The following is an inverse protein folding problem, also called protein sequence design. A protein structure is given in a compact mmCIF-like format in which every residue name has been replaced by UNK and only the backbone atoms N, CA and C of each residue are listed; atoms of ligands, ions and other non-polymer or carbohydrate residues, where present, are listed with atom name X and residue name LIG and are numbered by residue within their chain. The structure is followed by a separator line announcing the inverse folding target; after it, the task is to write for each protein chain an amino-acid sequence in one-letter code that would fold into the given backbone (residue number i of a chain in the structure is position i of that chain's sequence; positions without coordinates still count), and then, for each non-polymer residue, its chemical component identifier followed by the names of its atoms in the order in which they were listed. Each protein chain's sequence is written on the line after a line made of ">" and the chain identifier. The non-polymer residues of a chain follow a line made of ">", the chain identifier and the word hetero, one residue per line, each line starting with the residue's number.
data_IF_402597356304
#
_entry.id   IF_402597356304
#
_cell.length_a   1.000
_cell.length_b   1.000
_cell.length_c   1.000
_cell.angle_alpha   90.00
_cell.angle_beta   90.00
_cell.angle_gamma   90.00
#
_symmetry.space_group_name_H-M   'P 1'
#
loop_
_entity.id
_entity.type
_entity.pdbx_description
1 polymer ?
#
# COMPACT_ATOMS: atom_id res chain seq x y z
N UNK A 1 6.85 32.21 -4.44
CA UNK A 1 6.81 31.31 -5.22
C UNK A 1 7.71 30.46 -6.01
N UNK A 2 8.83 30.19 -6.60
CA UNK A 2 10.08 29.66 -6.89
C UNK A 2 10.44 28.79 -5.68
N UNK A 3 10.64 29.05 -4.67
CA UNK A 3 11.05 28.33 -3.58
C UNK A 3 10.10 27.55 -3.25
N UNK A 4 8.96 27.57 -3.14
CA UNK A 4 7.77 26.73 -2.73
C UNK A 4 7.21 26.12 -3.89
N UNK A 5 7.38 25.70 -5.53
CA UNK A 5 7.41 25.09 -6.78
C UNK A 5 8.69 23.96 -6.28
N UNK A 6 10.24 24.38 -6.32
CA UNK A 6 11.39 23.61 -5.57
C UNK A 6 11.22 22.57 -4.90
N UNK A 7 10.60 23.19 -3.54
CA UNK A 7 10.28 22.03 -2.89
C UNK A 7 9.39 21.35 -3.03
N UNK A 8 8.04 21.19 -4.10
CA UNK A 8 7.31 20.40 -4.36
C UNK A 8 8.01 19.67 -5.11
N UNK A 9 8.89 19.83 -6.35
CA UNK A 9 9.49 19.00 -7.72
C UNK A 9 10.38 18.28 -6.68
N UNK A 10 11.21 18.71 -5.55
CA UNK A 10 11.70 17.66 -4.71
C UNK A 10 11.09 17.07 -3.44
N UNK A 11 10.20 17.08 -3.62
CA UNK A 11 9.13 15.97 -2.60
C UNK A 11 8.27 15.24 -3.42
N UNK A 12 8.11 15.96 -4.75
CA UNK A 12 7.99 14.47 -5.70
C UNK A 12 8.78 13.54 -6.46
N UNK A 13 9.58 13.90 -6.28
CA UNK A 13 11.49 13.02 -6.70
C UNK A 13 11.38 12.01 -5.20
N UNK A 14 11.27 12.51 -3.92
CA UNK A 14 11.74 11.59 -2.48
C UNK A 14 10.31 11.03 -2.82
N UNK A 15 9.24 11.01 -3.37
CA UNK A 15 8.06 10.52 -3.13
C UNK A 15 7.94 9.32 -4.09
N UNK A 16 8.30 9.78 -5.21
CA UNK A 16 8.74 8.92 -5.90
C UNK A 16 9.50 7.90 -5.80
N UNK A 17 10.40 7.92 -5.12
CA UNK A 17 12.00 6.80 -4.73
C UNK A 17 11.14 6.36 -3.49
N UNK A 18 10.14 6.39 -2.61
CA UNK A 18 9.54 5.32 -1.33
C UNK A 18 10.43 6.14 -0.42
N UNK A 19 11.03 7.00 -0.17
CA UNK A 19 12.14 7.15 1.36
C UNK A 19 10.78 7.98 2.21
N UNK A 20 10.33 6.99 2.72
CA UNK A 20 9.46 7.39 3.65
C UNK A 20 10.40 8.26 4.98
N UNK A 21 11.61 8.35 5.61
CA UNK A 21 12.37 9.13 6.14
C UNK A 21 11.72 10.60 6.13
N UNK A 22 12.29 11.21 4.34
CA UNK A 22 12.77 12.15 3.73
C UNK A 22 11.03 12.52 3.80
N UNK A 23 10.19 11.66 3.02
CA UNK A 23 8.29 12.12 3.08
C UNK A 23 8.13 12.62 4.16
N UNK A 24 8.41 12.18 5.38
CA UNK A 24 7.86 12.42 7.04
C UNK A 24 8.76 13.64 7.07
N UNK A 25 9.95 13.70 6.80
CA UNK A 25 10.87 15.22 7.54
C UNK A 25 10.00 16.26 6.76
N UNK A 26 10.00 16.13 5.34
CA UNK A 26 9.74 17.34 4.53
C UNK A 26 7.86 17.60 4.46
N UNK A 27 7.25 16.87 5.48
CA UNK A 27 5.96 17.04 5.79
C UNK A 27 5.53 17.92 6.86
N UNK A 28 6.88 17.42 8.06
CA UNK A 28 6.61 18.26 8.87
C UNK A 28 7.72 19.62 9.06
N UNK A 29 8.97 19.71 7.75
CA UNK A 29 9.42 20.87 7.81
C UNK A 29 8.19 21.83 6.99
N UNK A 30 7.17 21.49 6.15
CA UNK A 30 6.80 22.18 5.04
C UNK A 30 5.31 21.27 5.29
N UNK A 31 4.21 21.89 6.08
CA UNK A 31 3.05 21.00 6.73
C UNK A 31 1.60 21.62 5.44
N UNK A 32 1.95 22.31 4.58
CA UNK A 32 1.53 22.75 3.32
C UNK A 32 1.49 22.12 2.14
N UNK A 33 2.71 21.11 1.84
CA UNK A 33 2.50 19.83 0.96
C UNK A 33 1.72 18.41 1.47
N UNK A 34 1.26 18.52 2.88
CA UNK A 34 -0.07 17.46 2.73
C UNK A 34 -1.38 18.10 2.27
N UNK A 35 -1.54 19.32 2.18
CA UNK A 35 -3.08 19.50 1.67
C UNK A 35 -2.59 19.66 -0.18
N UNK A 36 -1.64 19.37 -0.76
CA UNK A 36 -1.51 19.74 -2.19
C UNK A 36 -0.92 17.88 -2.80
N UNK A 37 -0.44 17.04 -1.98
CA UNK A 37 -0.31 15.99 -2.47
C UNK A 37 -1.40 14.74 -1.48
N UNK A 38 -2.56 15.40 -0.99
CA UNK A 38 -3.57 14.32 0.03
C UNK A 38 -3.64 13.67 -0.83
N UNK A 39 -3.97 14.36 -1.63
CA UNK A 39 -5.19 13.11 -2.60
C UNK A 39 -4.06 11.72 -3.18
N UNK A 40 -2.83 12.24 -3.81
CA UNK A 40 -1.71 11.45 -4.71
C UNK A 40 -1.68 10.59 -3.28
N UNK A 41 -1.15 11.48 -2.49
CA UNK A 41 -0.74 10.48 -0.86
C UNK A 41 -1.52 9.18 -0.61
N UNK A 42 -3.15 9.29 -0.45
CA UNK A 42 -4.51 8.75 0.08
C UNK A 42 -4.18 7.43 -1.17
N UNK A 43 -4.41 7.93 -2.51
CA UNK A 43 -4.35 6.56 -3.79
C UNK A 43 -3.70 5.97 -3.24
N UNK A 44 -2.09 5.81 -3.55
CA UNK A 44 -0.90 5.22 -3.11
C UNK A 44 -1.17 4.55 -1.66
N UNK A 45 -1.36 4.96 -0.58
CA UNK A 45 -1.63 3.87 0.62
C UNK A 45 -2.75 3.26 -0.09
N UNK A 46 -4.12 3.94 -0.56
CA UNK A 46 -5.18 2.83 -0.59
C UNK A 46 -4.37 1.65 -1.39
N UNK A 47 -3.60 1.76 -2.67
CA UNK A 47 -3.28 0.78 -3.41
C UNK A 47 -2.12 -0.30 -2.77
N UNK A 48 -1.97 0.33 -1.67
CA UNK A 48 -0.47 -0.77 -0.50
C UNK A 48 -1.81 -1.41 0.29
N UNK A 49 -3.00 -0.70 0.94
CA UNK A 49 -3.83 -1.27 1.83
C UNK A 49 -4.44 -2.59 1.04
N UNK A 50 -4.85 -2.40 -0.50
CA UNK A 50 -5.36 -3.17 -1.26
C UNK A 50 -4.88 -4.74 -1.25
N UNK A 51 -3.48 -4.61 -1.54
CA UNK A 51 -2.48 -5.46 -1.67
C UNK A 51 -2.63 -6.03 -0.69
N UNK A 52 -2.18 -5.32 0.53
CA UNK A 52 -2.09 -6.08 1.81
C UNK A 52 -2.95 -6.81 2.04
N UNK A 53 -4.40 -6.54 2.14
CA UNK A 53 -5.68 -7.06 2.10
C UNK A 53 -5.60 -8.44 1.19
N UNK A 54 -5.15 -8.27 -0.10
CA UNK A 54 -5.33 -9.52 -0.51
C UNK A 54 -4.47 -10.76 -0.22
N UNK A 55 -2.78 -10.35 0.32
CA UNK A 55 -2.20 -11.30 0.90
C UNK A 55 -2.56 -11.77 1.88
N UNK A 56 -3.46 -10.66 2.93
CA UNK A 56 -3.82 -11.85 4.41
C UNK A 56 -4.88 -12.82 4.10
N UNK A 57 -5.97 -12.26 2.91
CA UNK A 57 -7.05 -13.21 2.49
C UNK A 57 -6.19 -14.41 2.16
N UNK A 58 -5.50 -14.34 1.10
CA UNK A 58 -4.24 -15.66 0.60
C UNK A 58 -3.94 -16.27 1.72
N UNK A 59 -3.23 -15.70 2.31
CA UNK A 59 -2.09 -16.08 3.25
C UNK A 59 -3.12 -16.88 4.50
N UNK A 60 -4.40 -16.68 4.62
CA UNK A 60 -5.48 -17.22 5.59
C UNK A 60 -6.30 -18.52 4.78
N UNK A 61 -6.72 -18.67 3.25
CA UNK A 61 -7.20 -19.47 2.77
C UNK A 61 -6.16 -20.42 2.65
N UNK A 62 -5.23 -19.93 2.17
CA UNK A 62 -4.12 -21.36 1.44
C UNK A 62 -3.33 -22.23 2.77
N UNK A 63 -3.21 -21.09 4.28
CA UNK A 63 -2.59 -21.68 5.29
C UNK A 63 -1.01 -21.67 5.20
N UNK A 64 -0.74 -20.75 4.12
CA UNK A 64 0.88 -20.69 3.45
C UNK A 64 1.02 -19.43 3.15
N UNK A 65 2.37 -19.20 3.36
CA UNK A 65 2.33 -17.56 2.14
C UNK A 65 2.22 -17.57 1.11
N UNK A 66 1.37 -16.50 0.55
CA UNK A 66 0.56 -16.12 -0.71
C UNK A 66 1.04 -16.00 -2.22
N UNK A 67 1.25 -16.61 -3.13
CA UNK A 67 1.72 -16.71 -4.45
C UNK A 67 1.75 -15.61 -4.79
N UNK A 68 2.54 -14.99 -5.65
CA UNK A 68 1.85 -13.63 -6.79
C UNK A 68 0.65 -13.79 -7.60
N UNK A 69 0.50 -15.08 -8.15
CA UNK A 69 -0.93 -14.89 -9.20
C UNK A 69 -2.09 -15.20 -8.37
N UNK A 70 -2.28 -15.61 -7.05
CA UNK A 70 -3.10 -15.78 -6.34
C UNK A 70 -3.35 -14.47 -5.54
N UNK A 71 -2.52 -14.15 -5.14
CA UNK A 71 -2.79 -12.29 -4.58
C UNK A 71 -3.35 -11.69 -5.80
N UNK A 72 -3.16 -11.94 -7.13
CA UNK A 72 -3.46 -10.85 -8.41
C UNK A 72 -4.73 -11.16 -8.49
N UNK A 73 -5.25 -12.58 -8.19
CA UNK A 73 -6.38 -13.63 -8.77
C UNK A 73 -7.76 -12.37 -7.76
N UNK A 74 -6.72 -12.73 -6.55
CA UNK A 74 -7.65 -12.32 -5.45
C UNK A 74 -8.42 -10.65 -5.17
N UNK A 75 -7.03 -10.29 -5.69
CA UNK A 75 -7.17 -8.57 -6.12
C UNK A 75 -8.56 -8.57 -7.23
N UNK A 76 -8.30 -9.23 -8.36
CA UNK A 76 -9.73 -9.72 -8.92
C UNK A 76 -10.85 -9.37 -9.02
N UNK A 77 -10.89 -11.19 -7.88
CA UNK A 77 -12.11 -11.49 -8.00
C UNK A 77 -12.73 -10.73 -6.87
N UNK A 78 -11.86 -10.76 -5.67
CA UNK A 78 -12.42 -10.42 -4.52
C UNK A 78 -12.87 -9.35 -4.38
N UNK A 79 -11.96 -8.74 -4.68
CA UNK A 79 -12.15 -7.15 -4.33
C UNK A 79 -12.26 -6.35 -5.49
N UNK A 80 -12.81 -6.92 -7.19
CA UNK A 80 -13.00 -6.39 -8.25
C UNK A 80 -11.51 -5.31 -8.69
N UNK A 81 -10.50 -5.47 -8.47
CA UNK A 81 -9.59 -4.09 -8.38
C UNK A 81 -8.56 -4.74 -10.13
N UNK A 82 -8.43 -4.15 -10.85
CA UNK A 82 -7.52 -4.90 -11.70
C UNK A 82 -5.89 -3.95 -11.59
N UNK A 83 -4.73 -4.71 -11.36
CA UNK A 83 -4.09 -5.16 -11.06
C UNK A 83 -2.65 -5.58 -11.98
N UNK A 84 -1.68 -5.28 -12.66
CA UNK A 84 -1.22 -6.20 -13.56
C UNK A 84 0.29 -7.36 -12.52
N UNK A 85 0.26 -8.02 -12.89
CA UNK A 85 1.42 -8.90 -12.16
C UNK A 85 2.80 -8.13 -11.49
N UNK A 86 3.52 -6.98 -12.76
CA UNK A 86 4.13 -6.07 -12.49
C UNK A 86 4.06 -5.04 -11.57
N UNK A 87 2.59 -4.16 -11.42
CA UNK A 87 2.10 -3.67 -10.73
C UNK A 87 2.44 -3.79 -9.10
N UNK A 88 1.60 -5.01 -8.83
CA UNK A 88 1.41 -5.95 -7.92
C UNK A 88 2.83 -6.14 -6.98
N UNK A 89 3.70 -6.67 -7.72
CA UNK A 89 5.12 -7.01 -7.09
C UNK A 89 5.75 -5.95 -7.35
N UNK A 90 5.72 -4.50 -7.92
CA UNK A 90 5.97 -3.38 -7.26
C UNK A 90 5.66 -2.87 -6.02
N UNK A 91 4.58 -2.93 -6.04
CA UNK A 91 3.64 -3.01 -4.47
C UNK A 91 4.03 -3.64 -3.32
N UNK A 92 4.41 -4.72 -3.69
CA UNK A 92 4.61 -6.19 -2.73
C UNK A 92 6.34 -5.92 -2.37
N UNK A 93 7.25 -4.96 -3.19
CA UNK A 93 8.03 -5.01 -2.74
C UNK A 93 8.58 -3.40 -1.91
N UNK A 94 7.75 -2.78 -1.95
CA UNK A 94 7.57 -1.30 -1.69
C UNK A 94 7.21 -1.72 0.20
N UNK A 95 5.73 -2.22 0.00
CA UNK A 95 5.46 -2.84 1.24
C UNK A 95 6.42 -3.89 2.21
N UNK A 96 7.12 -4.39 1.42
CA UNK A 96 8.01 -5.20 2.57
C UNK A 96 9.22 -4.57 2.58
N UNK A 97 9.66 -3.09 2.09
CA UNK A 97 10.16 -2.57 2.78
C UNK A 97 10.02 -1.82 3.84
N UNK A 98 8.29 -1.62 4.26
CA UNK A 98 8.21 -1.09 4.98
C UNK A 98 7.43 -2.03 6.42
N UNK A 99 7.74 -3.12 6.21
CA UNK A 99 7.97 -4.55 7.04
C UNK A 99 6.40 -4.73 7.27
N UNK A 100 5.20 -4.58 6.24
CA UNK A 100 4.08 -4.71 6.41
C UNK A 100 4.14 -6.54 5.83
N UNK A 101 5.16 -6.46 5.00
CA UNK A 101 4.75 -7.84 3.99
C UNK A 101 6.11 -8.71 4.57
N UNK A 102 6.37 -9.91 4.07
CA UNK A 102 8.18 -10.57 3.87
C UNK A 102 7.61 -11.47 3.13
N UNK A 103 8.90 -11.19 2.11
CA UNK A 103 9.03 -12.25 1.04
C UNK A 103 9.55 -14.34 2.07
N UNK A 104 9.04 -15.04 2.03
CA UNK A 104 9.10 -16.40 1.44
C UNK A 104 9.21 -17.18 0.90
N UNK A 105 10.45 -18.67 0.56
CA UNK A 105 10.58 -19.39 -0.54
C UNK A 105 9.20 -19.57 -1.03
N UNK A 106 8.04 -19.80 -1.05
CA UNK A 106 6.83 -20.12 -1.67
C UNK A 106 5.85 -18.87 -2.23
N UNK A 107 6.29 -17.38 -1.32
CA UNK A 107 5.22 -16.34 -1.70
C UNK A 107 5.43 -15.27 -0.69
N UNK A 108 4.62 -14.67 -0.35
CA UNK A 108 4.29 -13.38 0.68
C UNK A 108 3.54 -13.45 1.48
N UNK A 109 4.06 -13.42 3.03
CA UNK A 109 3.24 -13.40 4.09
C UNK A 109 3.13 -11.84 4.55
N UNK A 110 2.45 -11.89 5.34
CA UNK A 110 2.12 -10.59 6.48
C UNK A 110 3.21 -10.49 7.78
N UNK A 111 3.13 -9.40 7.52
CA UNK A 111 4.06 -9.65 9.52
C UNK A 111 2.74 -8.83 10.30
N UNK A 112 3.52 -8.38 11.20
CA UNK A 112 2.13 -8.10 12.59
C UNK A 112 1.61 -7.17 12.22
N UNK A 113 2.56 -6.03 11.95
CA UNK A 113 1.74 -4.75 11.35
C UNK A 113 0.88 -4.85 10.19
N UNK A 114 1.34 -5.32 9.32
CA UNK A 114 0.66 -5.50 8.39
C UNK A 114 -0.88 -6.57 8.42
N UNK A 115 -0.64 -7.43 9.31
CA UNK A 115 -2.03 -8.09 9.67
C UNK A 115 -3.21 -6.92 10.48
N UNK A 116 -2.60 -5.94 11.20
CA UNK A 116 -3.31 -4.64 11.64
C UNK A 116 -4.25 -4.12 10.55
N UNK A 117 -3.06 -3.27 9.19
CA UNK A 117 -3.31 -3.00 8.03
C UNK A 117 -4.45 -3.50 7.66
N UNK A 118 -4.52 -4.86 7.26
CA UNK A 118 -4.74 -5.97 6.78
C UNK A 118 -6.45 -5.88 6.98
N UNK A 119 -6.50 -6.06 8.50
CA UNK A 119 -7.88 -6.30 9.70
C UNK A 119 -8.58 -4.80 9.60
N UNK A 120 -7.97 -3.91 9.37
CA UNK A 120 -8.67 -2.06 9.05
C UNK A 120 -9.13 -1.98 7.91
N UNK A 121 -8.45 -2.75 6.99
CA UNK A 121 -9.04 -2.19 5.52
C UNK A 121 -10.28 -3.38 5.25
N UNK A 122 -10.10 -4.69 5.63
CA UNK A 122 -11.28 -5.67 5.73
C UNK A 122 -12.31 -4.78 6.55
N UNK A 123 -12.41 -4.72 7.54
CA UNK A 123 -12.91 -4.31 8.50
C UNK A 123 -14.15 -2.50 7.87
N UNK A 124 -13.04 -2.09 7.39
CA UNK A 124 -14.07 -0.33 6.55
C UNK A 124 -15.55 -1.04 5.32
N UNK A 125 -14.25 -2.15 4.32
CA UNK A 125 -15.28 -3.12 3.35
C UNK A 125 -16.33 -3.32 4.38
N UNK A 126 -16.21 -4.43 4.93
CA UNK A 126 -17.20 -4.76 5.28
C UNK A 126 -18.52 -3.98 6.27
N UNK A 127 -18.40 -2.69 6.57
CA UNK A 127 -18.58 -1.63 7.26
C UNK A 127 -19.71 -1.16 5.99
N UNK A 128 -18.99 -0.98 4.84
CA UNK A 128 -19.72 -0.45 3.78
C UNK A 128 -20.55 -0.95 3.27
N UNK A 129 -20.38 -2.56 2.90
CA UNK A 129 -21.05 -3.44 2.20
C UNK A 129 -22.51 -3.69 3.79
N UNK A 130 -22.29 -3.35 4.70
CA UNK A 130 -23.96 -3.57 5.58
C UNK A 130 -24.41 -2.11 5.97
N UNK A 131 -24.12 -1.14 5.33
CA UNK A 131 -24.77 -0.21 5.24
C UNK A 131 -25.72 0.30 3.92
N UNK A 132 -25.75 -0.60 2.79
CA UNK A 132 -26.49 -0.90 1.68
C UNK A 132 -27.86 -1.75 1.76
#
# INVERSE_FOLDING_TARGET
>A
MFKKSKIRDEFDEVFKSGDQKRIKQMLEEHPWLLNEVSEELNQEIQHEEEVIAAVGVMEDELAKPAPLNDIVFCLKVDFNIKKTEEEVQEILQKIEQLNMVQKKDDGWALTKEGGEVCDTYLNKQIDEFKLQ
#
